data_IF_334813322414
#
_entry.id   IF_334813322414
#
_cell.length_a   1.000
_cell.length_b   1.000
_cell.length_c   1.000
_cell.angle_alpha   90.00
_cell.angle_beta   90.00
_cell.angle_gamma   90.00
#
_symmetry.space_group_name_H-M   'P 1'
#
loop_
_entity.id
_entity.type
_entity.pdbx_description
1 polymer ?
#
# COMPACT_ATOMS: atom_id res chain seq x y z
N UNK A 1 -5.87 -30.23 -25.78
CA UNK A 1 -4.95 -30.48 -26.23
C UNK A 1 -3.81 -29.31 -26.27
N UNK A 2 -3.39 -28.36 -25.54
CA UNK A 2 -3.04 -27.25 -25.74
C UNK A 2 -2.05 -27.07 -26.37
N UNK A 3 -2.04 -26.48 -27.83
CA UNK A 3 -1.05 -26.34 -28.73
C UNK A 3 0.47 -25.71 -28.13
N UNK A 4 1.40 -26.73 -28.09
CA UNK A 4 2.84 -25.77 -27.94
C UNK A 4 2.88 -25.38 -29.49
N UNK A 5 3.20 -23.80 -28.85
CA UNK A 5 3.52 -22.90 -30.06
C UNK A 5 4.76 -23.10 -30.85
N UNK A 6 4.91 -23.52 -31.77
CA UNK A 6 5.10 -24.01 -33.41
C UNK A 6 6.48 -22.71 -33.63
N UNK A 7 6.09 -21.46 -33.04
CA UNK A 7 7.98 -20.72 -33.51
C UNK A 7 7.74 -19.78 -32.82
N UNK A 8 9.73 -19.34 -32.77
CA UNK A 8 10.06 -19.01 -31.84
C UNK A 8 9.94 -17.66 -30.82
N UNK A 9 9.10 -17.51 -31.06
CA UNK A 9 8.21 -15.69 -31.13
C UNK A 9 7.30 -16.04 -30.58
N UNK A 10 5.95 -16.73 -30.35
CA UNK A 10 5.20 -16.81 -29.25
C UNK A 10 4.95 -17.43 -27.93
N UNK A 11 4.69 -16.92 -27.33
CA UNK A 11 4.14 -17.51 -25.75
C UNK A 11 2.89 -18.40 -25.89
N UNK A 12 3.69 -19.82 -24.82
CA UNK A 12 2.41 -20.56 -24.79
C UNK A 12 1.68 -20.42 -23.42
N UNK A 13 0.98 -20.67 -23.57
CA UNK A 13 -0.04 -20.53 -22.31
C UNK A 13 0.13 -20.66 -20.87
N UNK A 14 1.75 -21.39 -20.57
CA UNK A 14 2.09 -21.55 -19.65
C UNK A 14 3.14 -20.73 -19.28
N UNK A 15 3.96 -20.13 -20.30
CA UNK A 15 4.99 -19.29 -20.22
C UNK A 15 4.70 -18.07 -19.88
N UNK A 16 3.17 -18.00 -20.63
CA UNK A 16 2.58 -16.42 -20.84
C UNK A 16 2.33 -16.17 -18.63
N UNK A 17 1.68 -17.29 -18.30
CA UNK A 17 1.08 -17.49 -17.07
C UNK A 17 2.46 -16.94 -16.10
N UNK A 18 3.22 -17.82 -16.22
CA UNK A 18 4.77 -17.89 -15.46
C UNK A 18 5.05 -16.67 -15.49
N UNK A 19 5.18 -15.77 -16.29
CA UNK A 19 5.65 -14.14 -17.36
C UNK A 19 4.71 -13.40 -16.18
N UNK A 20 3.57 -13.73 -16.71
CA UNK A 20 1.89 -12.85 -16.02
C UNK A 20 2.71 -12.62 -13.87
N UNK A 21 2.64 -13.88 -13.52
CA UNK A 21 3.47 -13.78 -12.07
C UNK A 21 4.56 -13.44 -11.50
N UNK A 22 5.60 -13.51 -12.69
CA UNK A 22 6.98 -12.92 -12.42
C UNK A 22 6.54 -11.38 -12.38
N UNK A 23 5.89 -10.79 -13.47
CA UNK A 23 5.53 -9.77 -13.55
C UNK A 23 4.71 -8.93 -12.39
N UNK A 24 3.37 -9.65 -11.72
CA UNK A 24 2.85 -9.24 -10.58
C UNK A 24 4.00 -9.22 -9.46
N UNK A 25 4.74 -10.36 -9.39
CA UNK A 25 6.13 -10.59 -7.95
C UNK A 25 6.60 -8.74 -7.82
N UNK A 26 7.59 -8.97 -9.32
CA UNK A 26 8.28 -7.88 -9.43
C UNK A 26 7.43 -6.34 -8.57
N UNK A 27 5.97 -6.14 -9.36
CA UNK A 27 5.64 -4.84 -9.31
C UNK A 27 5.22 -4.81 -7.29
N UNK A 28 4.67 -5.95 -6.47
CA UNK A 28 4.47 -5.86 -5.34
C UNK A 28 5.81 -5.73 -4.52
N UNK A 29 7.00 -6.43 -5.25
CA UNK A 29 8.05 -6.28 -4.47
C UNK A 29 8.96 -5.16 -4.43
N UNK A 30 8.27 -3.83 -5.96
CA UNK A 30 9.26 -2.76 -5.43
C UNK A 30 8.42 -1.53 -4.52
N UNK A 31 6.92 -2.49 -4.83
CA UNK A 31 6.28 -1.41 -3.86
C UNK A 31 6.40 -1.44 -2.75
N UNK A 32 6.81 -3.14 -2.08
CA UNK A 32 7.30 -3.11 -0.45
C UNK A 32 8.82 -2.67 -0.46
N UNK A 33 9.44 -2.75 -1.43
CA UNK A 33 10.83 -2.08 -1.06
C UNK A 33 10.99 -0.64 -0.92
N UNK A 34 10.00 0.05 -2.20
CA UNK A 34 10.25 1.40 -1.76
C UNK A 34 9.24 1.74 -0.85
N UNK A 35 8.44 1.28 -0.29
CA UNK A 35 6.99 1.24 0.94
C UNK A 35 7.78 1.39 1.98
N UNK A 36 9.12 0.65 2.10
CA UNK A 36 9.20 0.15 3.64
C UNK A 36 10.65 1.40 3.88
N UNK A 37 11.42 1.93 2.34
CA UNK A 37 12.02 3.29 2.44
C UNK A 37 13.80 2.39 2.44
N UNK A 38 13.75 1.21 2.00
CA UNK A 38 15.24 0.05 1.98
C UNK A 38 16.29 0.01 0.98
N UNK A 39 15.87 1.41 -0.15
CA UNK A 39 16.52 1.33 -1.19
C UNK A 39 17.35 2.81 -1.06
N UNK A 40 19.05 2.59 -1.15
CA UNK A 40 19.77 3.27 -1.53
C UNK A 40 20.43 2.03 -2.11
N UNK A 41 20.48 1.15 -3.16
CA UNK A 41 21.46 0.46 -3.75
C UNK A 41 22.72 0.91 -4.52
N UNK A 42 22.79 2.49 -4.48
CA UNK A 42 23.89 3.22 -4.98
C UNK A 42 24.37 4.13 -4.02
N UNK A 43 24.63 4.04 -2.68
CA UNK A 43 25.69 4.14 -1.82
C UNK A 43 26.67 3.51 -2.13
N UNK A 44 27.21 3.66 -3.29
CA UNK A 44 28.84 3.48 -3.17
C UNK A 44 29.34 4.68 -2.72
N UNK A 45 29.87 4.35 -0.95
CA UNK A 45 30.50 5.25 -0.58
C UNK A 45 31.40 6.20 -1.47
N UNK A 46 31.07 6.95 -1.98
CA UNK A 46 32.28 8.53 -2.63
C UNK A 46 32.95 9.00 -1.27
N UNK A 47 33.45 8.29 -0.48
CA UNK A 47 34.36 8.46 -0.06
C UNK A 47 35.75 8.53 -0.48
N UNK A 48 35.78 9.70 -1.60
CA UNK A 48 36.45 10.74 -2.33
C UNK A 48 36.85 11.85 -1.41
N UNK A 49 36.85 11.37 0.36
CA UNK A 49 37.52 12.86 0.76
C UNK A 49 39.25 12.14 0.73
N UNK A 50 39.57 13.48 -0.57
CA UNK A 50 40.75 13.42 -0.64
C UNK A 50 41.26 14.20 1.00
N UNK A 51 42.08 13.29 1.52
CA UNK A 51 43.03 13.85 2.66
C UNK A 51 44.03 15.64 2.70
N UNK A 52 42.66 16.70 2.96
CA UNK A 52 43.55 17.24 3.48
C UNK A 52 43.61 17.94 4.39
N UNK A 53 44.69 17.09 5.44
CA UNK A 53 44.79 17.71 6.81
C UNK A 53 44.83 19.36 6.85
N UNK A 54 44.12 19.94 7.64
CA UNK A 54 43.84 20.46 8.31
C UNK A 54 43.12 20.46 9.85
N UNK A 55 43.70 21.01 10.86
CA UNK A 55 43.41 21.16 12.38
C UNK A 55 42.35 22.01 13.14
N UNK A 56 41.59 21.27 14.20
CA UNK A 56 41.03 22.20 14.61
C UNK A 56 39.70 22.64 14.50
N UNK A 57 38.64 21.94 14.82
CA UNK A 57 37.57 22.62 15.39
C UNK A 57 36.70 22.21 16.66
N UNK A 58 37.09 21.64 17.68
CA UNK A 58 36.50 20.79 18.76
C UNK A 58 35.47 21.73 19.69
N UNK A 59 35.19 23.35 18.95
CA UNK A 59 34.44 24.42 19.49
C UNK A 59 32.96 24.23 18.70
N UNK A 60 32.89 24.31 17.62
CA UNK A 60 32.03 24.21 16.97
C UNK A 60 30.98 22.61 17.28
N UNK A 61 31.01 21.60 17.41
CA UNK A 61 30.27 20.74 17.94
C UNK A 61 29.83 20.84 19.00
N UNK A 62 30.11 21.56 20.38
CA UNK A 62 29.89 22.03 21.49
C UNK A 62 28.71 22.59 21.11
N UNK A 63 28.75 24.03 20.38
CA UNK A 63 28.02 25.39 20.17
C UNK A 63 27.05 24.48 19.33
N UNK A 64 27.00 23.72 18.17
CA UNK A 64 25.89 22.65 17.43
C UNK A 64 24.92 22.01 18.43
N UNK A 65 25.51 21.49 19.28
CA UNK A 65 24.91 20.67 20.53
C UNK A 65 24.35 21.59 21.52
N UNK A 66 24.44 22.30 22.03
CA UNK A 66 23.80 23.26 22.61
C UNK A 66 22.65 24.23 21.90
N UNK A 67 22.61 24.29 20.87
CA UNK A 67 21.48 25.13 19.88
C UNK A 67 20.69 23.86 19.85
N UNK A 68 20.83 22.48 19.91
CA UNK A 68 20.31 21.34 19.16
C UNK A 68 19.00 20.95 20.74
N UNK A 69 19.71 21.37 21.81
CA UNK A 69 18.90 20.96 23.22
C UNK A 69 17.83 22.40 23.10
N UNK A 70 18.40 23.53 22.75
CA UNK A 70 17.78 24.73 23.06
C UNK A 70 16.25 24.55 22.26
N UNK A 71 16.56 23.98 20.88
CA UNK A 71 15.47 23.80 20.53
C UNK A 71 14.42 22.70 20.70
N UNK A 72 14.87 21.75 21.10
CA UNK A 72 14.30 20.34 21.85
C UNK A 72 13.48 20.92 23.38
N UNK A 73 14.01 21.96 23.77
CA UNK A 73 13.36 22.70 25.15
C UNK A 73 12.14 22.95 24.33
N UNK A 74 12.72 24.39 23.39
CA UNK A 74 11.24 24.56 22.93
C UNK A 74 9.74 24.45 22.15
N UNK A 75 10.20 22.59 21.39
CA UNK A 75 9.23 21.39 20.69
C UNK A 75 8.61 21.12 22.22
N UNK A 76 8.73 20.80 23.45
CA UNK A 76 8.32 20.50 24.96
C UNK A 76 7.23 21.70 25.02
N UNK A 77 6.84 22.28 25.00
CA UNK A 77 5.98 22.94 25.15
C UNK A 77 4.70 23.07 24.61
N UNK A 78 4.79 22.40 23.53
CA UNK A 78 3.41 22.08 22.22
C UNK A 78 2.71 20.78 22.32
N UNK A 79 2.81 20.04 22.98
CA UNK A 79 1.87 18.65 22.90
C UNK A 79 0.72 18.83 24.24
N UNK A 80 -0.46 19.15 23.68
CA UNK A 80 -2.05 18.70 23.84
C UNK A 80 -3.16 19.10 22.95
N UNK A 81 -2.33 18.30 21.42
CA UNK A 81 -3.88 17.74 20.60
C UNK A 81 -4.12 16.66 20.49
N UNK A 82 -4.55 15.98 21.16
CA UNK A 82 -5.31 14.48 21.22
C UNK A 82 -5.71 14.40 19.63
N UNK A 83 -5.46 13.98 18.80
CA UNK A 83 -6.24 13.92 17.24
C UNK A 83 -7.15 12.36 17.62
N UNK A 84 -8.88 13.13 17.28
CA UNK A 84 -9.99 12.23 17.52
C UNK A 84 -9.50 10.53 16.69
N UNK A 85 -9.33 10.56 16.06
CA UNK A 85 -9.46 9.60 15.08
C UNK A 85 -9.07 8.11 15.53
N UNK A 86 -8.09 8.42 16.13
CA UNK A 86 -6.88 6.75 16.66
C UNK A 86 -7.16 6.23 17.98
N UNK A 87 -8.32 7.64 18.81
CA UNK A 87 -9.42 7.00 20.24
C UNK A 87 -10.25 6.10 19.84
N UNK A 88 -11.17 7.01 18.86
CA UNK A 88 -12.34 6.23 18.07
C UNK A 88 -11.78 4.83 17.35
N UNK A 89 -10.79 5.03 16.97
CA UNK A 89 -10.50 3.23 16.24
C UNK A 89 -9.72 2.51 17.28
N UNK A 90 -9.40 2.88 18.62
CA UNK A 90 -9.34 2.26 19.47
C UNK A 90 -10.30 1.83 20.30
N UNK A 91 -11.07 2.97 20.41
CA UNK A 91 -12.96 2.10 20.93
C UNK A 91 -13.48 1.15 20.24
N UNK A 92 -13.59 0.91 18.87
CA UNK A 92 -13.94 0.34 18.06
C UNK A 92 -13.51 -1.20 18.18
N UNK A 93 -11.72 -1.16 18.46
CA UNK A 93 -11.49 -2.53 18.25
C UNK A 93 -11.58 -3.08 20.20
N UNK A 94 -11.60 -2.09 21.15
CA UNK A 94 -12.23 -2.64 21.97
C UNK A 94 -13.67 -3.24 22.19
N UNK A 95 -14.89 -2.75 21.71
CA UNK A 95 -16.34 -2.70 21.64
C UNK A 95 -16.12 -4.09 20.91
N UNK A 96 -15.12 -4.52 19.56
CA UNK A 96 -15.35 -5.84 18.99
C UNK A 96 -15.16 -7.09 19.48
N UNK A 97 -14.56 -7.03 21.23
CA UNK A 97 -14.46 -8.15 21.77
C UNK A 97 -15.57 -8.10 22.28
N UNK A 98 -16.39 -7.29 22.74
CA UNK A 98 -17.99 -7.26 23.46
C UNK A 98 -18.63 -8.01 22.63
N UNK A 99 -19.30 -8.31 21.39
CA UNK A 99 -20.32 -8.85 20.25
C UNK A 99 -20.37 -9.70 19.70
N UNK A 100 -19.39 -10.98 20.53
CA UNK A 100 -19.38 -11.93 19.83
C UNK A 100 -20.59 -13.32 20.61
N UNK A 101 -21.55 -12.78 21.51
CA UNK A 101 -22.68 -13.14 21.66
C UNK A 101 -24.04 -11.94 21.57
N UNK A 102 -24.40 -11.76 20.46
CA UNK A 102 -26.00 -11.64 20.44
C UNK A 102 -26.24 -11.59 18.84
N UNK A 103 -27.10 -12.46 18.31
CA UNK A 103 -28.04 -12.58 17.15
C UNK A 103 -29.03 -11.55 16.84
N UNK A 104 -29.06 -11.51 15.29
CA UNK A 104 -30.45 -10.84 14.22
C UNK A 104 -30.55 -9.19 13.87
N UNK A 105 -30.45 -8.91 12.79
CA UNK A 105 -31.74 -8.38 11.79
C UNK A 105 -32.57 -6.71 12.52
N UNK A 106 -32.34 -5.90 11.77
CA UNK A 106 -33.42 -5.72 11.18
C UNK A 106 -32.69 -4.09 10.48
N UNK A 107 -32.98 -4.24 9.01
CA UNK A 107 -33.41 -2.96 8.01
C UNK A 107 -33.18 -1.84 8.51
N UNK A 108 -31.93 -1.44 6.90
CA UNK A 108 -32.66 0.03 5.83
C UNK A 108 -32.15 0.46 5.29
N UNK A 109 -32.40 0.10 3.71
CA UNK A 109 -31.24 0.90 2.52
C UNK A 109 -31.17 2.18 2.68
N UNK A 110 -29.87 2.16 2.24
CA UNK A 110 -29.21 3.52 1.92
C UNK A 110 -27.64 3.34 1.46
N UNK A 111 -28.27 3.43 -0.13
CA UNK A 111 -27.46 3.08 -1.15
C UNK A 111 -26.23 4.90 -0.70
N UNK A 112 -25.35 4.64 0.00
CA UNK A 112 -24.27 6.03 0.03
C UNK A 112 -23.60 5.74 -0.88
N UNK A 113 -23.56 6.31 -2.24
CA UNK A 113 -22.32 6.46 -2.87
C UNK A 113 -21.18 7.00 -2.93
N UNK A 114 -19.92 6.34 -2.70
CA UNK A 114 -18.79 7.34 -2.06
C UNK A 114 -18.31 9.01 -2.86
N UNK A 115 -19.49 10.03 -2.46
CA UNK A 115 -19.39 10.86 -3.29
C UNK A 115 -18.35 11.77 -2.35
N UNK A 116 -16.89 11.74 -2.54
CA UNK A 116 -16.11 12.87 -2.54
C UNK A 116 -16.07 14.24 -3.39
N UNK A 117 -17.09 15.17 -2.46
CA UNK A 117 -17.35 16.69 -3.51
C UNK A 117 -15.97 16.73 -3.76
N UNK A 118 -16.55 17.72 -5.28
CA UNK A 118 -16.27 18.76 -5.43
C UNK A 118 -14.60 18.45 -6.29
N UNK A 119 -14.85 18.44 -7.66
CA UNK A 119 -14.84 19.24 -8.78
C UNK A 119 -14.81 19.04 -10.07
N UNK A 120 -16.33 18.78 -10.88
CA UNK A 120 -16.36 18.95 -11.61
C UNK A 120 -16.09 19.38 -13.11
N UNK A 121 -14.49 18.94 -13.57
CA UNK A 121 -14.24 19.79 -14.70
C UNK A 121 -14.28 18.23 -15.45
N UNK A 122 -15.12 18.18 -16.31
CA UNK A 122 -15.31 17.75 -17.44
C UNK A 122 -14.04 17.59 -18.38
N UNK A 123 -13.27 16.72 -18.30
CA UNK A 123 -11.92 16.64 -18.99
C UNK A 123 -11.32 14.92 -19.30
N UNK A 124 -10.90 14.90 -20.70
CA UNK A 124 -11.14 13.61 -20.89
C UNK A 124 -10.14 12.55 -20.31
N UNK A 125 -10.33 11.30 -20.58
CA UNK A 125 -9.62 10.55 -19.48
C UNK A 125 -7.82 10.04 -19.40
N UNK A 126 -6.88 11.37 -20.05
CA UNK A 126 -5.82 11.17 -20.13
C UNK A 126 -5.18 12.79 -19.74
N UNK A 127 -5.02 12.87 -18.06
CA UNK A 127 -4.45 14.21 -17.58
C UNK A 127 -2.90 13.82 -18.06
N UNK A 128 -2.41 14.91 -19.29
CA UNK A 128 -0.81 15.06 -19.20
C UNK A 128 -0.68 16.06 -18.26
N UNK A 129 -0.39 15.61 -17.13
CA UNK A 129 0.55 16.52 -16.29
C UNK A 129 2.23 16.12 -16.50
N UNK A 130 2.59 16.72 -17.37
CA UNK A 130 4.50 17.24 -17.62
C UNK A 130 4.68 17.51 -15.90
N UNK A 131 5.59 16.42 -15.47
CA UNK A 131 6.28 16.24 -14.29
C UNK A 131 7.51 16.09 -14.32
N UNK A 132 8.34 16.76 -13.88
CA UNK A 132 9.94 16.34 -13.95
C UNK A 132 10.23 14.45 -13.94
N UNK A 133 10.70 14.50 -15.34
CA UNK A 133 11.66 13.15 -15.08
C UNK A 133 12.47 12.88 -13.89
N UNK A 134 12.69 12.02 -13.32
CA UNK A 134 13.40 10.75 -12.59
C UNK A 134 13.69 10.00 -13.66
N UNK A 135 14.77 11.05 -14.75
CA UNK A 135 15.02 9.89 -16.06
C UNK A 135 16.45 9.73 -15.26
N UNK A 136 16.37 8.00 -14.67
CA UNK A 136 17.09 7.13 -14.90
C UNK A 136 17.45 6.88 -16.76
N UNK A 137 17.95 7.31 -17.14
CA UNK A 137 18.46 7.06 -18.60
C UNK A 137 18.36 5.61 -18.64
N UNK A 138 18.44 4.68 -18.29
CA UNK A 138 18.31 3.46 -18.34
C UNK A 138 16.66 2.84 -18.30
N UNK A 139 15.69 3.55 -17.84
CA UNK A 139 14.21 3.15 -17.67
C UNK A 139 13.49 3.29 -19.34
N UNK A 140 13.93 3.85 -19.87
CA UNK A 140 13.64 4.12 -21.61
C UNK A 140 13.94 2.60 -22.20
N UNK A 141 14.70 1.82 -21.55
CA UNK A 141 15.40 0.61 -22.16
C UNK A 141 14.40 -0.49 -22.29
N UNK A 142 13.49 -0.48 -21.20
CA UNK A 142 13.06 -1.82 -20.55
C UNK A 142 11.37 -1.45 -20.56
N UNK A 143 11.41 -0.30 -20.95
CA UNK A 143 9.29 0.40 -21.33
C UNK A 143 9.25 1.16 -22.16
N UNK A 144 7.64 0.79 -22.66
CA UNK A 144 7.03 1.34 -24.13
C UNK A 144 6.63 2.29 -23.81
N UNK A 145 6.50 3.00 -22.55
CA UNK A 145 5.92 3.71 -22.26
C UNK A 145 5.53 4.08 -20.84
N UNK A 146 6.34 5.43 -20.50
CA UNK A 146 7.05 6.07 -19.14
C UNK A 146 5.46 6.79 -19.02
N UNK A 147 4.42 7.26 -19.55
CA UNK A 147 3.25 7.74 -18.92
C UNK A 147 2.40 7.15 -18.86
N UNK A 148 2.01 5.49 -18.84
CA UNK A 148 1.46 4.80 -18.89
C UNK A 148 1.55 4.80 -17.08
N UNK A 149 0.16 5.29 -16.08
CA UNK A 149 -0.10 5.67 -15.00
C UNK A 149 -1.64 5.09 -14.79
N UNK A 150 -1.68 4.69 -13.09
CA UNK A 150 -2.60 4.50 -12.84
C UNK A 150 -3.55 6.04 -12.68
N UNK A 151 -4.80 5.57 -12.89
CA UNK A 151 -5.96 6.82 -13.22
C UNK A 151 -6.73 6.19 -12.24
N UNK A 152 -7.07 7.53 -10.92
CA UNK A 152 -8.14 7.23 -10.17
C UNK A 152 -9.39 6.30 -10.67
N UNK A 153 -9.43 5.03 -10.04
CA UNK A 153 -10.91 4.68 -11.05
C UNK A 153 -12.64 5.03 -10.51
N UNK A 154 -12.08 5.92 -9.11
CA UNK A 154 -13.53 6.42 -8.59
C UNK A 154 -13.79 7.93 -9.68
N UNK A 155 -13.13 8.70 -10.46
CA UNK A 155 -12.63 9.45 -11.42
C UNK A 155 -13.30 9.07 -12.40
N UNK A 156 -12.85 7.50 -12.96
CA UNK A 156 -13.32 7.16 -13.99
C UNK A 156 -14.77 6.57 -14.29
N UNK A 157 -15.80 7.48 -14.32
CA UNK A 157 -17.18 7.10 -14.73
C UNK A 157 -17.46 6.27 -15.60
N UNK A 158 -16.68 5.95 -16.53
CA UNK A 158 -17.34 4.71 -17.67
C UNK A 158 -16.44 3.85 -17.32
N UNK A 159 -15.72 2.80 -16.10
CA UNK A 159 -15.06 2.02 -16.36
C UNK A 159 -16.05 1.14 -15.51
N UNK A 160 -16.68 0.06 -15.62
CA UNK A 160 -17.30 -1.18 -14.74
C UNK A 160 -16.48 -1.65 -14.03
N UNK A 161 -16.89 -1.54 -12.71
CA UNK A 161 -16.17 -2.53 -12.09
C UNK A 161 -16.66 -3.77 -11.61
N UNK A 162 -15.60 -4.24 -11.42
CA UNK A 162 -15.37 -6.02 -11.42
C UNK A 162 -16.10 -6.68 -9.84
N UNK A 163 -17.15 -7.05 -10.58
CA UNK A 163 -17.44 -7.82 -9.05
C UNK A 163 -16.74 -9.44 -8.76
N UNK A 164 -16.12 -9.82 -7.20
CA UNK A 164 -15.37 -10.38 -7.05
C UNK A 164 -15.81 -11.97 -7.41
N UNK A 165 -16.95 -11.81 -7.37
CA UNK A 165 -18.26 -13.10 -7.81
C UNK A 165 -17.85 -13.69 -9.41
N UNK A 166 -17.43 -12.99 -10.11
CA UNK A 166 -17.53 -13.02 -11.47
C UNK A 166 -16.04 -13.40 -11.63
N UNK A 167 -14.91 -13.19 -11.35
CA UNK A 167 -13.61 -14.00 -10.85
C UNK A 167 -12.99 -14.06 -9.94
N UNK A 168 -12.70 -15.28 -8.51
CA UNK A 168 -12.04 -15.11 -7.58
C UNK A 168 -10.63 -15.80 -7.69
N UNK A 169 -10.12 -15.84 -6.75
CA UNK A 169 -9.11 -16.56 -6.81
C UNK A 169 -9.63 -18.03 -6.25
N UNK A 170 -10.28 -18.02 -5.51
CA UNK A 170 -11.10 -19.63 -4.82
C UNK A 170 -11.63 -20.31 -5.74
N UNK A 171 -12.30 -19.65 -6.55
CA UNK A 171 -13.27 -20.27 -7.50
C UNK A 171 -12.60 -20.61 -8.93
N UNK A 172 -12.25 -19.65 -9.44
CA UNK A 172 -11.36 -20.12 -10.81
C UNK A 172 -9.90 -19.81 -11.00
N UNK A 173 -9.26 -18.54 -10.13
CA UNK A 173 -7.94 -18.19 -10.11
C UNK A 173 -6.81 -19.81 -9.75
N UNK A 174 -7.14 -20.07 -8.50
CA UNK A 174 -6.42 -21.19 -8.34
C UNK A 174 -6.06 -22.15 -9.66
N UNK A 175 -7.60 -23.03 -10.07
CA UNK A 175 -7.40 -24.12 -11.12
C UNK A 175 -6.95 -23.62 -12.05
N UNK A 176 -7.08 -22.35 -12.71
CA UNK A 176 -6.69 -21.47 -13.94
C UNK A 176 -4.67 -21.67 -13.68
N UNK A 177 -4.57 -20.94 -12.70
CA UNK A 177 -2.87 -21.37 -12.13
C UNK A 177 -1.95 -22.62 -12.32
N UNK A 178 -2.87 -23.25 -11.44
CA UNK A 178 -2.14 -25.01 -11.49
C UNK A 178 -2.98 -25.89 -12.68
N UNK A 179 -3.29 -25.59 -13.48
CA UNK A 179 -3.45 -26.85 -14.54
C UNK A 179 -2.26 -26.18 -15.35
N UNK A 180 -1.86 -24.67 -15.28
CA UNK A 180 -0.89 -23.91 -16.12
C UNK A 180 0.03 -23.69 -15.97
N UNK A 181 0.18 -24.18 -14.32
CA UNK A 181 1.61 -23.50 -13.73
C UNK A 181 1.79 -24.72 -12.39
N UNK A 182 1.42 -25.61 -12.68
CA UNK A 182 0.99 -26.82 -11.60
C UNK A 182 1.75 -26.95 -10.26
N UNK A 183 3.13 -26.15 -9.91
CA UNK A 183 3.43 -25.96 -8.47
C UNK A 183 3.42 -24.22 -7.74
N UNK A 184 2.94 -23.68 -9.10
CA UNK A 184 3.01 -22.27 -8.11
C UNK A 184 1.53 -21.82 -7.17
N UNK A 185 0.50 -22.39 -8.18
CA UNK A 185 -0.72 -22.64 -7.57
C UNK A 185 -0.85 -22.70 -5.92
N UNK A 186 -0.32 -23.84 -5.34
CA UNK A 186 -0.35 -23.76 -4.43
C UNK A 186 0.63 -22.71 -3.51
N UNK A 187 1.96 -22.30 -3.83
CA UNK A 187 2.98 -21.27 -3.26
C UNK A 187 1.67 -19.96 -3.15
N UNK A 188 1.12 -19.81 -4.27
CA UNK A 188 0.29 -18.34 -4.22
C UNK A 188 -0.88 -18.53 -3.07
N UNK A 189 -1.37 -19.48 -3.19
CA UNK A 189 -2.40 -19.60 -2.12
C UNK A 189 -1.94 -19.92 -0.98
N UNK A 190 -0.81 -20.49 -0.74
CA UNK A 190 -0.29 -20.57 0.74
C UNK A 190 -0.30 -19.03 0.86
N UNK A 191 1.00 -18.26 -0.02
CA UNK A 191 0.95 -16.76 0.19
C UNK A 191 0.03 -16.46 0.83
N UNK A 192 -1.25 -16.17 -0.19
CA UNK A 192 -2.18 -15.89 0.02
C UNK A 192 -2.76 -15.35 1.53
N UNK A 193 -3.77 -16.69 1.44
CA UNK A 193 -3.83 -16.96 2.59
C UNK A 193 -3.11 -16.68 3.73
N UNK A 194 -1.57 -16.63 4.31
CA UNK A 194 -0.37 -16.37 5.42
C UNK A 194 -0.76 -14.99 5.53
N UNK A 195 -0.39 -14.18 4.11
CA UNK A 195 -0.79 -12.84 4.18
C UNK A 195 -2.25 -12.07 4.89
N UNK A 196 -3.42 -13.06 4.61
CA UNK A 196 -4.45 -12.65 4.95
C UNK A 196 -4.73 -13.10 6.19
N UNK A 197 -3.91 -14.04 6.90
CA UNK A 197 -4.02 -14.38 8.19
C UNK A 197 -2.98 -14.14 9.43
N UNK A 198 -2.16 -13.45 8.94
CA UNK A 198 -0.86 -12.89 9.81
C UNK A 198 -1.43 -12.16 10.50
N UNK A 199 -1.36 -12.26 12.04
CA UNK A 199 -1.44 -11.68 13.12
C UNK A 199 -0.82 -12.48 14.38
N UNK A 200 -0.10 -11.01 15.14
CA UNK A 200 0.64 -11.14 16.48
C UNK A 200 -0.42 -11.19 17.71
N UNK A 201 -1.75 -10.55 16.76
CA UNK A 201 -2.77 -9.86 18.43
C UNK A 201 -2.29 -8.91 18.69
N UNK A 202 -1.33 -7.91 18.38
CA UNK A 202 -0.77 -6.82 18.66
C UNK A 202 -1.36 -5.82 18.23
N UNK A 203 -1.22 -4.92 18.47
CA UNK A 203 -1.80 -3.61 18.11
C UNK A 203 -1.00 -2.13 18.40
N UNK A 204 0.06 -1.73 18.24
CA UNK A 204 0.95 -0.62 18.65
C UNK A 204 1.68 -1.52 20.66
N UNK A 205 1.13 -0.75 21.43
CA UNK A 205 1.51 -0.96 23.18
C UNK A 205 0.47 -2.19 23.47
N UNK A 206 -0.96 -2.40 22.96
CA UNK A 206 -1.81 -3.47 22.97
C UNK A 206 -1.41 -4.68 22.78
N UNK A 207 -1.68 -6.01 23.58
CA UNK A 207 -1.55 -6.99 22.97
C UNK A 207 -3.42 -7.72 23.27
N UNK A 208 -3.40 -9.10 22.46
CA UNK A 208 -4.22 -10.16 22.83
C UNK A 208 -5.78 -9.32 22.50
N UNK A 209 -5.46 -8.30 21.00
CA UNK A 209 -6.63 -7.58 20.43
C UNK A 209 -6.68 -8.50 19.33
N UNK A 210 -7.88 -8.69 18.41
CA UNK A 210 -8.08 -9.05 17.62
C UNK A 210 -8.60 -7.87 16.28
N UNK A 211 -7.28 -8.07 15.38
CA UNK A 211 -6.70 -7.28 14.60
C UNK A 211 -7.58 -7.29 13.09
N UNK A 212 -8.49 -8.33 13.22
CA UNK A 212 -9.26 -8.83 11.72
C UNK A 212 -9.89 -7.88 11.12
N UNK A 213 -10.32 -6.91 11.81
CA UNK A 213 -11.41 -6.03 11.49
C UNK A 213 -10.52 -5.35 10.13
N UNK A 214 -9.07 -4.75 10.91
CA UNK A 214 -8.55 -3.75 10.46
C UNK A 214 -7.45 -4.14 8.91
N UNK A 215 -7.00 -5.39 9.40
CA UNK A 215 -6.55 -5.87 8.55
C UNK A 215 -7.42 -6.16 7.12
N UNK A 216 -8.82 -6.35 7.28
CA UNK A 216 -9.47 -6.88 6.09
C UNK A 216 -10.17 -5.22 5.75
N UNK A 217 -10.17 -4.33 6.24
CA UNK A 217 -10.24 -3.30 5.92
C UNK A 217 -9.66 -2.35 4.94
N UNK A 218 -7.90 -2.93 5.23
CA UNK A 218 -6.88 -2.56 4.26
C UNK A 218 -6.83 -3.12 3.21
N UNK A 219 -7.11 -4.80 3.15
CA UNK A 219 -7.48 -5.49 2.19
C UNK A 219 -8.44 -5.05 1.27
N UNK A 220 -9.22 -5.17 1.82
CA UNK A 220 -11.01 -4.56 1.13
C UNK A 220 -10.78 -3.06 0.21
N UNK A 221 -9.60 -2.19 1.07
CA UNK A 221 -9.83 -0.81 0.25
C UNK A 221 -8.92 -1.32 -0.86
N UNK A 222 -7.98 -2.21 -0.40
CA UNK A 222 -6.51 -2.38 -1.73
C UNK A 222 -7.63 -2.45 -2.64
N UNK A 223 -7.87 -3.87 -2.96
CA UNK A 223 -9.01 -4.35 -4.08
C UNK A 223 -10.10 -3.23 -4.48
N UNK A 224 -10.68 -2.48 -4.16
CA UNK A 224 -11.06 -1.44 -4.32
C UNK A 224 -10.87 -0.09 -5.23
N UNK A 225 -8.87 -0.27 -4.87
CA UNK A 225 -8.25 0.44 -5.92
C UNK A 225 -8.18 -0.11 -6.74
N UNK A 226 -8.65 -1.24 -7.11
CA UNK A 226 -7.77 -1.86 -8.72
C UNK A 226 -9.16 -2.47 -9.07
N UNK A 227 -10.75 -1.61 -8.43
CA UNK A 227 -12.24 -1.39 -9.16
C UNK A 227 -12.67 -2.64 -8.79
N UNK A 228 -12.09 -3.91 -8.12
CA UNK A 228 -13.00 -5.07 -7.83
C UNK A 228 -13.50 -5.00 -6.27
N UNK A 229 -15.05 -4.88 -6.44
CA UNK A 229 -15.93 -4.93 -5.25
C UNK A 229 -16.23 -5.93 -4.83
N UNK A 230 -16.74 -6.46 -3.76
CA UNK A 230 -17.08 -7.39 -2.88
C UNK A 230 -18.79 -7.01 -2.38
N UNK A 231 -19.79 -7.41 -2.91
CA UNK A 231 -21.05 -7.33 -2.86
C UNK A 231 -21.54 -7.53 -1.11
N UNK A 232 -21.12 -8.30 -0.54
CA UNK A 232 -20.77 -8.56 0.58
C UNK A 232 -20.15 -7.79 2.20
N UNK A 233 -19.79 -6.88 1.43
CA UNK A 233 -18.72 -6.34 2.23
C UNK A 233 -19.38 -4.72 2.36
N UNK A 234 -19.62 -4.02 3.73
CA UNK A 234 -19.76 -2.75 3.81
C UNK A 234 -18.85 -1.86 3.94
N UNK A 235 -18.21 -1.03 2.93
CA UNK A 235 -17.27 -0.38 2.64
C UNK A 235 -17.47 1.11 3.72
N UNK A 236 -18.64 1.20 4.07
CA UNK A 236 -18.35 2.64 5.30
C UNK A 236 -17.17 2.01 6.66
N UNK A 237 -17.31 0.91 6.33
CA UNK A 237 -15.99 0.11 7.70
C UNK A 237 -14.71 0.58 7.24
N UNK A 238 -14.10 1.10 5.85
CA UNK A 238 -13.19 1.17 5.44
C UNK A 238 -12.64 2.84 6.11
N UNK A 239 -13.81 3.54 6.36
CA UNK A 239 -13.95 5.10 6.63
C UNK A 239 -13.61 4.92 8.22
N UNK A 240 -14.26 4.22 8.45
CA UNK A 240 -14.14 4.23 10.21
C UNK A 240 -12.63 3.48 10.39
N UNK A 241 -11.85 2.46 9.65
CA UNK A 241 -10.86 1.90 10.14
C UNK A 241 -9.94 2.89 9.47
N UNK A 242 -9.85 3.40 8.49
CA UNK A 242 -8.87 3.45 8.04
C UNK A 242 -8.98 5.43 7.65
N UNK A 243 -7.85 5.87 8.37
CA UNK A 243 -7.32 7.51 8.01
C UNK A 243 -6.98 7.76 7.01
N UNK A 244 -7.74 9.55 6.72
CA UNK A 244 -7.03 10.03 5.66
C UNK A 244 -5.46 9.57 5.00
N UNK A 245 -4.24 9.60 6.05
CA UNK A 245 -2.81 9.68 5.83
C UNK A 245 -2.96 8.14 5.40
N UNK A 246 -3.47 7.31 6.14
CA UNK A 246 -3.08 5.67 6.07
C UNK A 246 -3.80 5.40 4.50
N UNK A 247 -4.75 5.99 4.18
CA UNK A 247 -5.18 5.61 3.03
C UNK A 247 -4.41 6.28 1.54
N UNK A 248 -4.21 7.57 1.77
CA UNK A 248 -3.10 8.33 0.95
C UNK A 248 -2.16 7.37 1.17
N UNK A 249 -0.90 6.57 1.83
CA UNK A 249 -0.41 5.94 1.67
C UNK A 249 -0.31 4.75 1.01
N UNK A 250 -1.20 4.37 1.57
CA UNK A 250 -1.76 2.88 0.83
C UNK A 250 -1.90 3.05 -0.75
N UNK A 251 -2.48 4.39 -0.98
CA UNK A 251 -2.58 4.56 -2.16
C UNK A 251 -0.97 4.80 -2.99
N UNK A 252 -0.18 5.74 -2.27
CA UNK A 252 0.63 6.14 -2.93
C UNK A 252 1.49 4.62 -3.13
N UNK A 253 1.98 3.73 -2.42
CA UNK A 253 2.62 2.70 -2.28
C UNK A 253 2.11 1.51 -3.59
N UNK A 254 0.88 1.46 -3.72
CA UNK A 254 0.21 0.49 -4.59
C UNK A 254 0.22 1.28 -6.12
N UNK A 255 0.41 2.33 -6.28
CA UNK A 255 0.60 2.96 -7.62
C UNK A 255 1.56 3.95 -8.23
N UNK A 256 1.88 4.39 -7.15
CA UNK A 256 3.06 5.65 -6.82
C UNK A 256 4.30 5.58 -6.24
N UNK A 257 4.66 4.21 -6.10
CA UNK A 257 5.72 3.39 -4.89
C UNK A 257 6.98 4.33 -5.09
N UNK A 258 7.45 5.28 -6.47
CA UNK A 258 8.39 6.10 -6.56
C UNK A 258 8.30 7.63 -5.92
N UNK A 259 7.12 7.95 -5.39
CA UNK A 259 6.86 9.33 -4.80
C UNK A 259 6.88 9.18 -3.70
N UNK A 260 7.04 7.81 -2.91
CA UNK A 260 6.89 7.96 -1.23
C UNK A 260 7.98 8.67 -0.83
N UNK A 261 7.59 9.39 0.27
CA UNK A 261 8.52 9.84 0.68
C UNK A 261 8.84 9.29 2.70
N UNK A 262 9.87 10.13 2.89
CA UNK A 262 10.05 9.28 4.88
C UNK A 262 9.31 10.61 5.33
N UNK A 263 8.74 11.05 5.18
CA UNK A 263 7.64 12.09 5.92
C UNK A 263 5.91 11.45 5.53
N UNK A 264 5.57 10.94 4.64
CA UNK A 264 4.83 10.37 4.15
C UNK A 264 4.31 9.17 5.39
N UNK A 265 5.56 8.30 5.40
CA UNK A 265 6.02 6.67 5.88
C UNK A 265 6.06 7.26 7.47
N UNK A 266 6.42 8.53 7.79
CA UNK A 266 6.61 8.68 9.65
C UNK A 266 5.07 8.90 10.08
N UNK A 267 4.70 9.54 9.34
CA UNK A 267 3.04 10.23 9.05
C UNK A 267 1.69 9.05 9.75
N UNK A 268 1.98 8.48 9.02
CA UNK A 268 0.98 6.66 9.15
C UNK A 268 1.34 6.00 10.69
N UNK A 269 0.39 5.41 11.23
CA UNK A 269 0.50 4.09 12.20
C UNK A 269 1.41 4.92 13.22
N UNK A 270 1.39 6.43 13.76
CA UNK A 270 2.06 6.61 14.61
C UNK A 270 2.14 5.87 15.98
N UNK A 271 1.84 5.26 16.60
CA UNK A 271 1.91 4.82 17.85
C UNK A 271 1.79 3.54 17.61
N UNK A 272 2.48 2.80 17.09
CA UNK A 272 2.57 1.24 16.31
C UNK A 272 4.13 0.96 16.36
N UNK A 273 4.54 -0.41 16.28
CA UNK A 273 5.80 -0.50 16.43
C UNK A 273 6.34 -0.63 14.60
N UNK A 274 7.57 -0.19 14.77
CA UNK A 274 7.90 0.08 13.37
C UNK A 274 8.03 -2.03 12.26
N UNK A 275 7.36 -2.97 13.06
CA UNK A 275 7.16 -4.42 12.23
C UNK A 275 5.44 -3.90 12.13
N UNK A 276 4.99 -3.09 12.51
CA UNK A 276 3.45 -2.81 12.04
C UNK A 276 3.18 -2.46 10.98
N UNK A 277 4.05 -1.59 10.58
CA UNK A 277 4.46 -0.90 9.48
C UNK A 277 4.86 -1.64 8.10
N UNK A 278 5.58 -2.87 8.39
CA UNK A 278 6.05 -3.66 7.55
C UNK A 278 4.97 -4.56 7.27
#
# INVERSE_FOLDING_TARGET
>A
TLTKCCSPTNWCLSELVQASIVLAQTHVLCSFVLGNGTTHPNEYTSSNEMANDKKDDNHCEIELLLKGMDQLKKAKSKTDLKHPGEQEMQKYFLEAQIDSESITSTTSSETEEISLSENRSTNNCVEKKSLKNCSNGYSSFYTSDNHLRYVDFAKCAHVRTHKIHEFSWEDQGYSCVDELYNEMADILDKKITLVQNLTYSTLGTYNDVDTSKYRHAIWMYIQSLYGIRHDDYNYAEVNVMLNRKMKRFIKTVCFHPYEITNSLRQSIMVDFKSSEKV
#
